data_IF_647574685134
#
_entry.id   IF_647574685134
#
_cell.length_a   1.000
_cell.length_b   1.000
_cell.length_c   1.000
_cell.angle_alpha   90.00
_cell.angle_beta   90.00
_cell.angle_gamma   90.00
#
_symmetry.space_group_name_H-M   'P 1'
#
loop_
_entity.id
_entity.type
_entity.pdbx_description
1 polymer ?
#
# COMPACT_ATOMS: atom_id res chain seq x y z
N UNK A 1 7.31 -18.66 -20.17
CA UNK A 1 7.92 -17.79 -19.75
C UNK A 1 7.58 -17.18 -18.53
N UNK A 2 8.35 -17.59 -17.06
CA UNK A 2 8.19 -16.91 -16.08
C UNK A 2 6.86 -17.21 -15.00
N UNK A 3 5.17 -17.47 -15.76
CA UNK A 3 4.18 -17.19 -14.97
C UNK A 3 3.24 -18.70 -14.97
N UNK A 4 3.91 -19.81 -15.05
CA UNK A 4 3.05 -21.40 -14.93
C UNK A 4 2.93 -21.39 -13.73
N UNK A 5 1.72 -21.29 -13.04
CA UNK A 5 1.07 -21.58 -12.30
C UNK A 5 0.75 -20.49 -11.05
N UNK A 6 0.42 -18.89 -11.71
CA UNK A 6 0.54 -17.75 -10.97
C UNK A 6 -0.90 -17.64 -11.81
N UNK A 7 -2.22 -17.35 -10.82
CA UNK A 7 -3.31 -16.00 -11.19
C UNK A 7 -2.83 -15.04 -11.67
N UNK A 8 -3.52 -14.21 -13.06
CA UNK A 8 -3.09 -13.51 -13.54
C UNK A 8 -4.25 -12.34 -13.46
N UNK A 9 -4.59 -11.24 -12.88
CA UNK A 9 -5.14 -10.08 -12.94
C UNK A 9 -5.41 -9.14 -13.59
N UNK A 10 -5.64 -9.30 -14.89
CA UNK A 10 -5.62 -8.14 -15.62
C UNK A 10 -6.36 -6.75 -15.08
N UNK A 11 -5.23 -5.78 -15.44
CA UNK A 11 -5.89 -4.31 -15.10
C UNK A 11 -5.31 -3.37 -16.67
N UNK A 12 -6.15 -2.49 -16.26
CA UNK A 12 -5.74 -1.81 -18.19
C UNK A 12 -5.51 -0.26 -17.66
N UNK A 13 -5.28 0.08 -16.87
CA UNK A 13 -4.45 1.24 -16.17
C UNK A 13 -3.27 0.77 -14.91
N UNK A 14 -2.85 2.01 -15.76
CA UNK A 14 -1.08 2.40 -14.25
C UNK A 14 -1.19 3.50 -13.74
N UNK A 15 -1.38 3.65 -12.44
CA UNK A 15 -0.86 5.27 -11.99
C UNK A 15 0.45 5.25 -11.87
N UNK A 16 1.20 6.38 -12.87
CA UNK A 16 2.62 6.49 -13.03
C UNK A 16 3.11 7.32 -11.71
N UNK A 17 4.03 7.48 -11.80
CA UNK A 17 5.15 7.79 -10.15
C UNK A 17 4.72 9.34 -10.28
N UNK A 18 4.58 10.03 -11.42
CA UNK A 18 4.49 11.61 -11.24
C UNK A 18 2.84 12.18 -10.92
N UNK A 19 2.07 11.11 -10.58
CA UNK A 19 0.66 11.81 -10.63
C UNK A 19 0.31 11.76 -9.32
N UNK A 20 -0.50 12.75 -8.80
CA UNK A 20 -0.82 12.67 -7.59
C UNK A 20 -1.74 11.67 -7.20
N UNK A 21 -1.21 10.86 -6.33
CA UNK A 21 -1.64 9.96 -5.44
C UNK A 21 -3.23 9.67 -5.29
N UNK A 22 -4.15 10.44 -4.49
CA UNK A 22 -4.92 10.37 -4.20
C UNK A 22 -6.15 10.93 -5.40
N UNK A 23 -6.11 11.51 -6.20
CA UNK A 23 -7.26 11.74 -7.39
C UNK A 23 -6.68 10.09 -8.35
N UNK A 24 -5.66 9.82 -8.42
CA UNK A 24 -5.45 8.97 -9.25
C UNK A 24 -5.57 7.55 -9.04
N UNK A 25 -5.86 7.46 -7.74
CA UNK A 25 -6.19 5.87 -7.07
C UNK A 25 -8.02 6.30 -7.13
N UNK A 26 -8.59 7.36 -6.90
CA UNK A 26 -9.81 7.82 -7.22
C UNK A 26 -11.05 7.79 -8.29
N UNK A 27 -9.76 7.93 -9.34
CA UNK A 27 -10.01 8.09 -11.29
C UNK A 27 -9.70 6.87 -11.18
N UNK A 28 -8.83 6.29 -11.62
CA UNK A 28 -8.37 5.03 -12.90
C UNK A 28 -8.67 3.46 -11.73
N UNK A 29 -9.73 3.49 -11.30
CA UNK A 29 -10.60 2.71 -10.77
C UNK A 29 -10.30 0.87 -11.43
N UNK A 30 -9.31 0.83 -12.71
CA UNK A 30 -8.78 -0.58 -13.18
C UNK A 30 -7.66 -0.49 -13.22
N UNK A 31 -6.89 -0.02 -12.60
CA UNK A 31 -5.77 0.28 -11.51
C UNK A 31 -4.93 -1.02 -11.14
N UNK A 32 -3.50 -1.34 -11.38
CA UNK A 32 -2.72 -2.18 -10.63
C UNK A 32 -3.05 -2.37 -9.35
N UNK A 33 -3.03 -0.85 -9.00
CA UNK A 33 -2.86 -0.69 -7.70
C UNK A 33 -4.37 -0.98 -7.31
N UNK A 34 -5.16 -0.49 -7.37
CA UNK A 34 -6.54 -0.97 -7.19
C UNK A 34 -7.09 -2.28 -7.28
N UNK A 35 -6.81 -2.39 -8.04
CA UNK A 35 -6.84 -4.27 -8.53
C UNK A 35 -6.33 -5.09 -7.30
N UNK A 36 -4.97 -5.13 -7.09
CA UNK A 36 -4.49 -5.57 -5.93
C UNK A 36 -4.76 -5.51 -4.77
N UNK A 37 -5.20 -4.46 -4.58
CA UNK A 37 -6.21 -3.46 -3.25
C UNK A 37 -7.32 -4.38 -2.76
N UNK A 38 -8.02 -4.23 -4.21
CA UNK A 38 -9.75 -5.02 -4.05
C UNK A 38 -9.54 -6.71 -4.11
N UNK A 39 -8.27 -7.26 -4.56
CA UNK A 39 -7.85 -8.73 -4.48
C UNK A 39 -7.88 -9.15 -3.19
N UNK A 40 -6.95 -8.02 -2.36
CA UNK A 40 -6.98 -8.74 -0.67
C UNK A 40 -7.99 -8.18 -0.15
N UNK A 41 -9.29 -7.05 -0.11
CA UNK A 41 -10.33 -6.75 0.60
C UNK A 41 -11.21 -8.14 -0.16
N UNK A 42 -11.35 -8.67 -0.82
CA UNK A 42 -11.99 -9.91 -1.04
C UNK A 42 -11.39 -10.82 -1.05
N UNK A 43 -10.49 -11.26 -0.46
CA UNK A 43 -9.84 -12.31 0.38
C UNK A 43 -9.16 -13.37 -0.83
N UNK A 44 -9.11 -12.64 -2.33
CA UNK A 44 -8.63 -13.68 -2.81
C UNK A 44 -6.92 -13.61 -2.75
N UNK A 45 -6.27 -12.62 -1.99
CA UNK A 45 -5.26 -12.59 -1.71
C UNK A 45 -4.94 -11.95 -0.35
N UNK A 46 -3.88 -12.81 0.48
CA UNK A 46 -3.59 -12.01 1.60
C UNK A 46 -2.83 -10.46 1.83
N UNK A 47 -2.08 -10.59 1.07
CA UNK A 47 -1.35 -8.89 0.97
C UNK A 47 -1.00 -8.72 -0.40
N UNK A 48 -0.70 -7.20 -0.44
CA UNK A 48 -0.35 -6.56 -2.31
C UNK A 48 1.45 -6.45 -2.01
N UNK A 49 1.98 -6.18 -2.73
CA UNK A 49 3.48 -5.47 -2.37
C UNK A 49 3.23 -4.18 -4.36
N UNK A 50 4.24 -3.60 -3.78
CA UNK A 50 3.99 -2.39 -5.05
C UNK A 50 5.63 -2.02 -4.83
N UNK A 51 6.10 -1.68 -6.23
CA UNK A 51 7.41 -0.68 -5.81
C UNK A 51 7.16 0.45 -6.97
N UNK A 52 5.61 0.77 -7.16
CA UNK A 52 5.48 1.78 -7.87
C UNK A 52 4.93 3.09 -6.59
N UNK A 53 4.18 4.27 -7.23
CA UNK A 53 3.77 5.14 -6.59
C UNK A 53 3.15 5.02 -5.07
N UNK A 54 4.43 5.27 -3.73
CA UNK A 54 3.79 4.76 -2.26
C UNK A 54 2.76 5.77 -1.88
N UNK A 55 2.55 6.42 -1.90
CA UNK A 55 1.57 7.41 -2.11
C UNK A 55 -0.13 6.59 -2.11
N UNK A 56 0.18 6.52 -3.45
CA UNK A 56 -1.25 5.94 -4.07
C UNK A 56 -1.26 4.20 -3.96
N UNK A 57 -0.52 3.38 -3.58
CA UNK A 57 -0.25 2.02 -3.27
C UNK A 57 -0.76 2.24 -1.91
N UNK A 58 -0.19 3.30 -0.57
CA UNK A 58 -1.04 3.45 0.72
C UNK A 58 -2.68 3.68 0.38
N UNK A 59 -2.82 4.84 -0.49
CA UNK A 59 -4.43 5.52 -0.81
C UNK A 59 -5.19 4.12 -1.18
N UNK A 60 -4.31 2.93 -2.39
CA UNK A 60 -4.87 2.16 -2.50
C UNK A 60 -5.47 1.41 -1.27
N UNK A 61 -4.42 0.69 -0.39
CA UNK A 61 -5.11 0.07 1.06
C UNK A 61 -5.54 0.29 1.43
N UNK A 62 -5.52 1.62 1.96
CA UNK A 62 -6.40 2.23 2.72
C UNK A 62 -8.01 2.26 2.46
N UNK A 63 -8.11 2.97 0.76
CA UNK A 63 -9.55 3.39 0.73
C UNK A 63 -10.20 1.28 -0.07
N UNK A 64 -9.29 1.04 -0.62
CA UNK A 64 -9.85 -0.61 -0.76
C UNK A 64 -9.89 -1.77 0.49
N UNK A 65 -9.01 -1.86 1.24
CA UNK A 65 -8.88 -2.42 1.95
C UNK A 65 -9.25 -2.42 3.67
N UNK A 66 -9.51 -1.07 3.97
CA UNK A 66 -9.49 -0.19 4.86
C UNK A 66 -8.82 -0.17 5.85
N UNK A 67 -8.84 -0.38 7.18
CA UNK A 67 -7.55 0.05 8.34
C UNK A 67 -8.10 -1.06 9.29
N UNK A 68 -7.53 -1.55 9.84
CA UNK A 68 -8.04 -2.32 11.83
C UNK A 68 -8.78 -1.41 12.70
N UNK A 69 -9.53 -2.24 13.08
CA UNK A 69 -10.02 -1.87 13.66
C UNK A 69 -9.55 -1.17 14.92
N UNK A 70 -10.07 0.05 15.83
CA UNK A 70 -9.06 0.90 16.66
C UNK A 70 -8.12 1.38 15.88
N UNK A 71 -7.39 1.13 14.70
CA UNK A 71 -6.59 1.90 14.16
C UNK A 71 -7.19 3.44 13.24
N UNK A 72 -6.53 4.30 14.13
CA UNK A 72 -6.70 5.64 13.42
C UNK A 72 -6.34 6.20 12.72
N UNK A 73 -4.63 6.05 11.59
CA UNK A 73 -4.06 5.95 11.06
C UNK A 73 -3.28 4.90 10.28
N UNK A 74 -2.68 4.75 9.54
CA UNK A 74 -2.12 3.56 9.06
C UNK A 74 -0.10 4.38 9.01
N UNK A 75 0.50 3.70 8.96
CA UNK A 75 2.19 4.09 9.24
C UNK A 75 3.09 3.63 8.84
N UNK A 76 3.80 4.13 7.93
CA UNK A 76 5.12 3.44 7.00
C UNK A 76 5.76 2.89 7.96
N UNK A 77 5.89 1.24 8.10
CA UNK A 77 7.14 0.99 9.24
C UNK A 77 8.42 0.67 8.14
N UNK A 78 9.67 0.98 8.39
CA UNK A 78 10.63 0.79 7.65
C UNK A 78 11.53 -0.12 8.37
N UNK A 79 12.16 -1.02 8.63
CA UNK A 79 13.17 -1.69 8.98
C UNK A 79 14.77 -0.74 8.27
N UNK A 80 15.40 -0.28 10.09
CA UNK A 80 16.46 0.32 10.08
C UNK A 80 17.73 -0.92 9.91
N UNK A 81 18.73 -1.34 9.22
CA UNK A 81 19.62 -2.08 9.54
C UNK A 81 20.46 -1.73 10.66
N UNK A 82 20.33 -3.00 11.84
CA UNK A 82 21.53 -2.70 12.51
C UNK A 82 22.29 -3.88 12.49
N UNK A 83 23.78 -3.62 11.93
CA UNK A 83 24.84 -5.07 11.60
C UNK A 83 25.22 -5.81 13.08
N UNK A 84 24.97 -7.01 13.54
CA UNK A 84 25.59 -7.65 14.16
C UNK A 84 24.29 -7.55 15.41
N UNK A 85 23.30 -6.81 14.82
CA UNK A 85 21.91 -6.71 16.21
C UNK A 85 20.45 -7.02 15.34
N UNK A 86 19.41 -6.97 16.37
CA UNK A 86 18.19 -6.73 15.80
C UNK A 86 17.52 -5.83 15.20
N UNK A 87 17.50 -5.66 13.98
CA UNK A 87 17.18 -4.64 13.22
C UNK A 87 15.69 -3.55 14.43
N UNK A 88 16.14 -1.97 14.17
CA UNK A 88 14.85 -1.61 14.63
C UNK A 88 14.28 -0.99 13.89
N UNK A 89 12.81 -0.77 14.17
CA UNK A 89 11.28 -0.25 13.14
C UNK A 89 11.67 0.96 13.44
N UNK A 90 11.79 1.83 12.38
CA UNK A 90 11.24 3.37 12.13
C UNK A 90 9.51 3.38 12.20
N UNK A 91 9.06 4.22 13.12
CA UNK A 91 7.00 4.38 12.46
C UNK A 91 7.29 5.63 12.76
N UNK A 92 6.74 6.89 12.38
CA UNK A 92 6.16 6.74 10.87
C UNK A 92 6.99 7.00 10.14
N UNK A 93 7.32 6.38 8.82
CA UNK A 93 8.63 6.92 7.73
C UNK A 93 8.12 7.58 6.73
N UNK A 94 6.69 8.37 6.93
CA UNK A 94 6.41 9.19 5.94
C UNK A 94 4.78 8.83 5.62
N UNK A 95 4.06 7.85 5.97
CA UNK A 95 2.75 8.06 5.93
C UNK A 95 1.92 9.26 6.37
N UNK A 96 1.96 9.99 7.80
CA UNK A 96 1.28 11.35 7.68
C UNK A 96 1.98 12.10 7.73
N UNK A 97 2.01 13.36 7.11
CA UNK A 97 2.61 14.68 7.21
C UNK A 97 2.37 15.32 8.84
N UNK A 98 1.16 15.24 9.40
CA UNK A 98 0.53 16.10 10.41
C UNK A 98 0.48 14.40 11.75
N UNK A 99 0.82 14.59 12.76
CA UNK A 99 0.24 13.73 13.60
C UNK A 99 0.03 14.38 15.57
N UNK A 100 -1.13 13.58 15.49
CA UNK A 100 -1.53 13.70 17.09
C UNK A 100 -0.98 12.74 18.02
N UNK A 101 -1.13 13.13 19.44
CA UNK A 101 -0.24 12.39 20.08
C UNK A 101 -1.26 10.79 20.33
N UNK A 102 -2.51 10.58 20.18
CA UNK A 102 -2.92 9.33 20.07
C UNK A 102 -2.10 8.79 19.03
N UNK A 103 -2.38 8.73 17.80
CA UNK A 103 -1.52 8.30 16.99
C UNK A 103 -0.46 7.31 16.94
N UNK A 104 0.49 7.92 18.11
CA UNK A 104 1.78 7.40 18.20
C UNK A 104 2.05 6.44 19.08
#
# INVERSE_FOLDING_TARGET
>A
AGCEGFELIEASEVIEMYEDAASSVRNKKDSTLVRAAEAVRDGKASAMISAGNTGATMASALLRMGRISGVKRPAIATPIPAPGTTPTVLLDAGANAEVEPEWL
#
